data_IF_534192026836
#
_entry.id   IF_534192026836
#
_cell.length_a   1.000
_cell.length_b   1.000
_cell.length_c   1.000
_cell.angle_alpha   90.00
_cell.angle_beta   90.00
_cell.angle_gamma   90.00
#
_symmetry.space_group_name_H-M   'P 1'
#
loop_
_entity.id
_entity.type
_entity.pdbx_description
1 polymer ?
#
# COMPACT_ATOMS: atom_id res chain seq x y z
N UNK A 1 12.64 -51.05 18.26
CA UNK A 1 13.10 -49.83 19.31
C UNK A 1 12.68 -48.67 18.20
N UNK A 2 11.40 -47.92 18.47
CA UNK A 2 11.63 -47.00 17.56
C UNK A 2 11.70 -45.32 18.15
N UNK A 3 13.24 -44.64 17.30
CA UNK A 3 13.70 -43.63 17.72
C UNK A 3 12.88 -42.58 17.41
N UNK A 4 12.13 -42.21 18.50
CA UNK A 4 11.52 -41.37 18.43
C UNK A 4 12.38 -39.48 18.15
N UNK A 5 12.38 -39.26 16.28
CA UNK A 5 13.19 -38.19 15.92
C UNK A 5 12.73 -36.96 16.79
N UNK A 6 13.11 -36.16 17.89
CA UNK A 6 12.57 -34.82 18.11
C UNK A 6 13.37 -33.71 17.28
N UNK A 7 12.10 -33.38 16.38
CA UNK A 7 12.26 -32.41 15.89
C UNK A 7 12.88 -31.18 16.76
N UNK A 8 13.99 -30.78 16.21
CA UNK A 8 14.87 -29.70 16.94
C UNK A 8 14.19 -28.28 16.11
N UNK A 9 13.35 -27.61 17.14
CA UNK A 9 12.92 -26.68 17.14
C UNK A 9 13.89 -25.22 16.94
N UNK A 10 13.55 -25.16 15.01
CA UNK A 10 14.57 -23.74 14.64
C UNK A 10 14.81 -22.73 15.17
N UNK A 11 15.79 -23.02 16.11
CA UNK A 11 16.26 -21.54 16.65
C UNK A 11 15.64 -20.58 15.43
N UNK A 12 15.40 -19.36 16.92
CA UNK A 12 14.66 -18.16 15.87
C UNK A 12 16.33 -17.21 16.28
N UNK A 13 17.24 -17.11 15.40
CA UNK A 13 18.22 -16.18 15.90
C UNK A 13 18.36 -15.02 15.81
N UNK A 14 17.24 -14.29 14.70
CA UNK A 14 17.12 -12.98 15.01
C UNK A 14 16.32 -12.50 15.57
N UNK A 15 15.64 -13.26 16.95
CA UNK A 15 14.34 -13.26 17.48
C UNK A 15 13.18 -12.07 16.74
N UNK A 16 12.94 -12.63 16.02
CA UNK A 16 11.87 -12.31 15.14
C UNK A 16 10.83 -12.98 15.86
N UNK A 17 9.70 -12.26 16.05
CA UNK A 17 8.17 -12.44 17.18
C UNK A 17 7.12 -11.89 15.71
N UNK A 18 5.76 -12.70 15.76
CA UNK A 18 4.57 -12.46 15.23
C UNK A 18 3.75 -11.08 15.61
N UNK A 19 3.62 -11.09 14.85
CA UNK A 19 2.42 -9.42 15.16
C UNK A 19 1.39 -9.99 15.84
N UNK A 20 0.81 -9.04 16.59
CA UNK A 20 -0.52 -10.03 17.21
C UNK A 20 -1.59 -9.57 16.48
N UNK A 21 -2.68 -10.67 16.04
CA UNK A 21 -3.58 -10.32 15.32
C UNK A 21 -3.14 -10.22 14.31
N UNK A 22 -2.48 -11.41 13.25
CA UNK A 22 -1.77 -11.08 12.07
C UNK A 22 -3.37 -11.99 11.47
N UNK A 23 -2.39 -11.12 9.44
CA UNK A 23 -3.43 -11.61 8.86
C UNK A 23 -3.57 -13.28 8.77
N UNK A 24 -5.22 -13.63 8.41
CA UNK A 24 -5.49 -14.62 7.96
C UNK A 24 -5.21 -15.40 6.34
N UNK A 25 -4.64 -14.81 6.04
CA UNK A 25 -4.50 -14.89 4.68
C UNK A 25 -3.09 -13.99 3.98
N UNK A 26 -2.60 -14.14 2.72
CA UNK A 26 -1.52 -13.58 2.32
C UNK A 26 -1.38 -12.23 2.58
N UNK A 27 -0.08 -12.08 2.70
CA UNK A 27 0.15 -10.37 2.78
C UNK A 27 0.13 -9.07 1.81
N UNK A 28 -0.31 -8.74 1.11
CA UNK A 28 0.03 -7.77 0.01
C UNK A 28 0.78 -6.53 -0.03
N UNK A 29 0.94 -6.12 0.69
CA UNK A 29 1.50 -4.67 1.13
C UNK A 29 1.85 -4.22 2.42
N UNK A 30 2.92 -3.89 3.11
CA UNK A 30 3.57 -3.46 4.22
C UNK A 30 4.29 -2.04 3.58
N UNK A 31 3.90 -0.66 4.77
CA UNK A 31 3.96 0.61 4.81
C UNK A 31 4.28 1.21 6.54
N UNK A 32 5.49 1.73 6.62
CA UNK A 32 5.74 2.64 7.90
C UNK A 32 4.75 3.94 7.89
N UNK A 33 4.16 4.35 9.07
CA UNK A 33 3.78 5.64 8.48
C UNK A 33 5.24 6.28 8.66
N UNK A 34 5.16 7.44 7.74
CA UNK A 34 6.44 8.44 7.93
C UNK A 34 6.96 9.62 8.78
N UNK A 35 5.92 9.55 10.39
CA UNK A 35 5.48 10.35 11.47
C UNK A 35 6.14 9.47 12.38
N UNK A 36 5.33 7.98 12.74
CA UNK A 36 4.99 7.27 13.61
C UNK A 36 5.51 5.89 13.62
N UNK A 37 5.49 5.03 14.72
CA UNK A 37 5.99 3.68 14.37
C UNK A 37 5.07 3.40 14.32
N UNK A 38 3.80 3.50 13.34
CA UNK A 38 2.56 2.43 13.21
C UNK A 38 2.81 1.72 12.01
N UNK A 39 3.06 0.45 11.65
CA UNK A 39 2.71 -0.25 10.67
C UNK A 39 1.61 -0.46 9.79
N UNK A 40 1.08 -0.10 8.97
CA UNK A 40 0.01 -1.07 8.11
C UNK A 40 0.20 -2.16 7.01
N UNK A 41 -0.29 -3.09 7.49
CA UNK A 41 -0.52 -4.05 6.52
C UNK A 41 -1.78 -4.11 5.75
N UNK A 42 -1.66 -4.67 4.51
CA UNK A 42 -2.83 -5.41 3.64
C UNK A 42 -2.95 -6.76 3.17
N UNK A 43 -4.09 -7.37 2.72
CA UNK A 43 -4.20 -8.71 3.03
C UNK A 43 -5.24 -9.51 2.05
N UNK A 44 -4.98 -10.47 1.40
CA UNK A 44 -5.88 -11.00 0.60
C UNK A 44 -6.85 -11.73 1.50
N UNK A 45 -7.15 -11.43 2.81
CA UNK A 45 -8.19 -11.61 3.77
C UNK A 45 -9.03 -10.55 3.47
N UNK A 46 -8.77 -9.59 2.62
CA UNK A 46 -9.67 -8.47 2.46
C UNK A 46 -9.35 -7.00 3.88
N UNK A 47 -8.71 -7.44 4.70
CA UNK A 47 -8.69 -6.27 5.43
C UNK A 47 -7.27 -5.48 5.59
N UNK A 48 -7.46 -4.33 6.10
CA UNK A 48 -6.20 -3.51 6.60
C UNK A 48 -5.90 -3.47 7.79
N UNK A 49 -4.60 -3.69 8.35
CA UNK A 49 -4.46 -3.92 9.93
C UNK A 49 -3.47 -2.28 10.07
N UNK A 50 -3.43 -1.85 11.23
CA UNK A 50 -2.62 -1.34 11.90
C UNK A 50 -2.04 -1.56 13.40
N UNK A 51 -1.16 -1.74 13.32
CA UNK A 51 0.14 -1.81 14.42
C UNK A 51 1.01 -0.63 15.08
N UNK A 52 0.95 -0.17 16.29
CA UNK A 52 2.16 0.46 16.64
C UNK A 52 3.33 -0.38 17.14
N UNK A 53 4.37 -0.17 16.89
CA UNK A 53 5.74 -1.39 16.73
C UNK A 53 6.07 -0.53 18.05
N UNK A 54 6.49 -1.09 19.13
CA UNK A 54 7.07 -0.47 20.50
C UNK A 54 8.27 -1.14 20.29
N UNK A 55 9.52 -0.41 21.29
CA UNK A 55 11.04 -0.74 21.25
C UNK A 55 11.10 -0.55 22.54
N UNK A 56 11.54 -1.15 23.60
CA UNK A 56 11.80 -0.74 24.89
C UNK A 56 13.15 -2.15 25.23
N UNK A 57 14.21 -1.75 26.06
CA UNK A 57 15.19 -2.37 26.40
C UNK A 57 15.51 -3.54 25.32
N UNK A 58 15.44 -3.63 24.30
CA UNK A 58 15.79 -4.54 23.32
C UNK A 58 15.21 -5.47 23.20
N UNK A 59 13.75 -5.36 23.59
CA UNK A 59 12.37 -6.25 23.31
C UNK A 59 11.45 -5.57 22.11
N UNK A 60 10.85 -5.81 21.14
CA UNK A 60 10.26 -5.54 20.05
C UNK A 60 8.74 -6.16 20.69
N UNK A 61 7.93 -5.12 20.21
CA UNK A 61 6.47 -5.98 20.75
C UNK A 61 5.22 -4.88 19.94
N UNK A 62 4.49 -5.39 19.08
CA UNK A 62 3.59 -5.30 18.37
C UNK A 62 2.24 -4.98 18.91
N UNK A 63 1.51 -3.38 19.06
CA UNK A 63 0.10 -3.21 19.20
C UNK A 63 -1.24 -3.22 18.49
N UNK A 64 -1.83 -3.65 18.15
CA UNK A 64 -2.83 -3.67 17.23
C UNK A 64 -3.91 -2.39 17.48
N UNK A 65 -3.58 -1.04 16.55
CA UNK A 65 -4.42 -0.26 16.81
C UNK A 65 -5.67 -0.06 16.06
N UNK A 66 -5.92 -0.52 14.91
CA UNK A 66 -7.39 -0.81 14.32
C UNK A 66 -7.50 -1.70 12.82
N UNK A 67 -8.41 -1.95 12.32
CA UNK A 67 -8.31 -2.60 11.56
C UNK A 67 -10.01 -2.31 10.76
N UNK A 68 -9.60 -1.86 9.39
CA UNK A 68 -10.54 -2.09 7.97
C UNK A 68 -10.89 -2.75 7.43
N UNK A 69 -12.29 -3.39 6.50
CA UNK A 69 -12.49 -4.38 5.72
C UNK A 69 -12.98 -3.72 4.31
N UNK A 70 -12.27 -3.93 3.27
CA UNK A 70 -12.78 -4.01 1.74
C UNK A 70 -13.96 -5.24 1.66
N UNK A 71 -14.16 -5.03 0.60
CA UNK A 71 -15.25 -6.51 -0.06
C UNK A 71 -14.43 -7.51 -0.75
N UNK A 72 -13.00 -6.91 -1.29
CA UNK A 72 -12.89 -7.88 -2.07
C UNK A 72 -11.05 -8.12 -1.73
N UNK A 73 -9.91 -8.89 -1.26
CA UNK A 73 -8.52 -8.58 -1.29
C UNK A 73 -8.16 -7.15 -1.75
N UNK A 74 -7.22 -6.50 -0.53
CA UNK A 74 -6.45 -5.43 -0.53
C UNK A 74 -5.03 -5.83 -1.56
N UNK A 75 -4.91 -4.79 -2.01
CA UNK A 75 -3.44 -5.13 -2.49
C UNK A 75 -2.47 -4.45 -2.75
N UNK A 76 -2.81 -3.03 -1.55
CA UNK A 76 -1.71 -2.13 -1.86
C UNK A 76 -2.47 -1.32 -0.68
N UNK A 77 -1.22 -0.30 -0.08
CA UNK A 77 -1.57 1.11 1.45
C UNK A 77 -0.26 1.65 0.90
N UNK A 78 -0.83 2.85 1.67
CA UNK A 78 0.51 4.25 1.39
C UNK A 78 -0.14 4.91 2.34
N UNK A 79 0.66 5.85 3.39
CA UNK A 79 0.56 6.95 4.00
C UNK A 79 0.47 7.95 3.82
N UNK A 80 -0.68 9.26 4.08
CA UNK A 80 -0.72 10.26 3.88
C UNK A 80 0.66 11.25 4.65
N UNK A 81 0.96 12.12 4.10
CA UNK A 81 2.39 12.65 4.63
C UNK A 81 2.15 13.23 6.56
N UNK A 82 0.80 13.53 7.01
CA UNK A 82 0.65 13.85 8.34
C UNK A 82 0.85 12.24 9.02
N UNK A 83 1.36 11.41 8.66
CA UNK A 83 1.27 10.42 9.65
C UNK A 83 0.28 9.38 10.37
N UNK A 84 -0.97 10.00 10.03
CA UNK A 84 -1.84 9.19 10.72
C UNK A 84 -3.05 8.84 9.74
N UNK A 85 -3.25 9.14 8.55
CA UNK A 85 -3.85 8.87 7.43
C UNK A 85 -3.57 7.80 6.54
N UNK A 86 -4.43 6.22 6.83
CA UNK A 86 -3.81 5.57 5.89
C UNK A 86 -5.22 5.57 4.32
N UNK A 87 -4.31 5.41 3.30
CA UNK A 87 -4.94 4.99 2.23
C UNK A 87 -5.11 3.59 1.54
N UNK A 88 -5.73 2.99 1.15
CA UNK A 88 -5.79 1.54 0.81
C UNK A 88 -6.78 1.19 -0.70
N UNK A 89 -6.20 0.03 -1.43
CA UNK A 89 -7.15 -0.50 -2.18
C UNK A 89 -6.51 -1.28 -3.23
N UNK A 90 -7.43 -2.20 -3.80
CA UNK A 90 -7.50 -3.45 -3.70
C UNK A 90 -8.49 -4.13 -5.16
N UNK A 91 -8.96 -5.34 -4.59
CA UNK A 91 -9.53 -5.75 -5.99
C UNK A 91 -10.94 -5.62 -6.01
N UNK A 92 -11.45 -4.96 -5.15
CA UNK A 92 -12.83 -4.12 -5.12
C UNK A 92 -13.19 -2.33 -5.83
N UNK A 93 -11.71 -2.32 -6.24
CA UNK A 93 -11.83 -0.95 -7.57
C UNK A 93 -11.84 0.34 -6.65
N UNK A 94 -12.29 0.37 -5.35
CA UNK A 94 -12.45 1.39 -4.54
C UNK A 94 -10.64 1.95 -3.49
N UNK A 95 -10.85 3.34 -3.36
CA UNK A 95 -9.61 3.87 -2.61
C UNK A 95 -10.34 4.10 -1.50
N UNK A 96 -10.30 3.53 -0.17
CA UNK A 96 -10.43 4.17 1.21
C UNK A 96 -9.68 4.39 1.83
N UNK A 97 -9.78 5.92 2.59
CA UNK A 97 -8.98 6.40 2.98
C UNK A 97 -9.58 6.91 4.47
N UNK A 98 -8.87 6.58 5.49
CA UNK A 98 -8.45 6.05 6.72
C UNK A 98 -8.23 7.00 7.92
N UNK A 99 -8.80 7.80 8.56
CA UNK A 99 -8.01 8.40 9.19
C UNK A 99 -7.92 7.85 10.64
N UNK A 100 -6.32 7.25 11.51
CA UNK A 100 -6.74 6.25 12.32
C UNK A 100 -6.95 7.23 13.71
N UNK A 101 -6.61 8.09 14.23
CA UNK A 101 -6.82 9.24 15.54
C UNK A 101 -7.98 9.56 15.68
N UNK A 102 -8.79 9.72 14.36
CA UNK A 102 -9.98 10.84 14.63
C UNK A 102 -11.21 10.05 15.28
N UNK A 103 -10.93 8.69 15.19
CA UNK A 103 -12.24 7.35 15.14
C UNK A 103 -13.19 7.39 14.30
N UNK A 104 -12.82 8.20 13.03
CA UNK A 104 -13.86 8.39 11.69
C UNK A 104 -13.65 6.94 10.94
N UNK A 105 -14.92 6.67 10.27
CA UNK A 105 -15.29 5.44 9.71
C UNK A 105 -14.53 6.14 7.83
N UNK A 106 -13.82 4.82 7.93
CA UNK A 106 -13.56 4.74 6.66
C UNK A 106 -14.03 5.47 5.09
N UNK A 107 -13.58 6.87 4.34
CA UNK A 107 -14.33 6.90 3.03
C UNK A 107 -13.47 6.18 1.99
N UNK A 108 -14.55 6.20 1.21
CA UNK A 108 -14.34 5.80 -0.28
C UNK A 108 -13.78 7.46 -0.76
N UNK A 109 -12.45 7.56 -1.16
CA UNK A 109 -12.26 8.76 -1.91
C UNK A 109 -11.69 8.70 -3.77
N UNK A 110 -11.68 7.40 -4.36
CA UNK A 110 -11.02 7.23 -5.24
C UNK A 110 -11.58 5.55 -5.97
N UNK A 111 -12.35 5.48 -7.39
CA UNK A 111 -12.71 4.35 -8.07
C UNK A 111 -11.56 4.66 -8.81
N UNK A 112 -11.41 3.18 -9.40
CA UNK A 112 -11.40 2.39 -10.88
C UNK A 112 -12.50 1.65 -11.71
N UNK A 113 -11.69 1.06 -12.81
CA UNK A 113 -12.71 -0.09 -13.48
C UNK A 113 -12.18 -1.28 -13.34
N UNK A 114 -10.96 -1.54 -12.74
CA UNK A 114 -10.53 -2.79 -12.21
C UNK A 114 -9.58 -2.72 -11.24
N UNK A 115 -9.27 -3.89 -10.44
CA UNK A 115 -8.50 -3.57 -9.49
C UNK A 115 -7.25 -2.52 -9.48
N UNK A 116 -7.09 -2.60 -8.30
CA UNK A 116 -5.84 -1.09 -7.95
C UNK A 116 -4.75 -1.61 -7.18
N UNK A 117 -3.79 -2.32 -8.04
CA UNK A 117 -1.97 -2.69 -7.64
C UNK A 117 -1.51 -2.18 -7.15
N UNK A 118 -0.89 -0.77 -7.11
CA UNK A 118 -0.12 0.65 -6.84
C UNK A 118 -1.03 1.54 -6.30
N UNK A 119 -0.33 2.15 -5.63
CA UNK A 119 -0.54 3.61 -4.71
C UNK A 119 0.70 4.42 -3.74
N UNK A 120 0.64 6.04 -4.21
CA UNK A 120 1.46 6.42 -3.60
C UNK A 120 1.06 8.26 -3.14
N UNK A 121 1.08 8.17 -2.25
CA UNK A 121 0.96 9.82 -1.63
C UNK A 121 1.88 10.66 -2.12
N UNK A 122 1.65 11.71 -2.98
CA UNK A 122 2.74 12.81 -3.51
C UNK A 122 2.53 14.14 -2.50
N UNK A 123 3.30 14.08 -1.22
CA UNK A 123 2.95 15.62 -0.59
C UNK A 123 3.35 16.78 -1.14
N UNK A 124 4.25 16.63 -2.02
CA UNK A 124 4.77 17.92 -2.80
C UNK A 124 3.18 18.39 -3.69
N UNK A 125 2.39 18.05 -4.17
CA UNK A 125 1.09 17.83 -5.48
C UNK A 125 0.31 17.98 -4.47
N UNK A 126 0.29 17.27 -3.45
CA UNK A 126 -0.80 17.34 -2.20
C UNK A 126 -1.64 15.81 -3.05
N UNK A 127 -1.50 15.35 -3.80
CA UNK A 127 -2.16 14.26 -4.15
C UNK A 127 -1.66 12.81 -3.97
N UNK A 128 -2.78 11.95 -4.10
CA UNK A 128 -2.81 10.74 -4.36
C UNK A 128 -2.77 10.32 -6.01
N UNK A 129 -1.77 9.23 -5.76
CA UNK A 129 -2.05 8.52 -7.35
C UNK A 129 -1.98 7.40 -7.20
N UNK A 130 -3.42 6.62 -8.22
CA UNK A 130 -3.31 5.00 -8.33
C UNK A 130 -3.00 4.19 -9.55
N UNK A 131 -2.58 3.19 -9.63
CA UNK A 131 -2.23 2.58 -10.57
C UNK A 131 -2.76 1.29 -10.95
N UNK A 132 -3.60 1.07 -11.55
CA UNK A 132 -4.69 -0.08 -11.88
C UNK A 132 -4.34 -0.85 -12.98
N UNK A 133 -5.30 -2.30 -12.98
CA UNK A 133 -5.28 -2.73 -13.96
C UNK A 133 -6.03 -2.37 -15.39
N UNK A 134 -6.81 -1.47 -14.75
CA UNK A 134 -7.78 -0.82 -15.79
C UNK A 134 -6.85 0.17 -17.14
N UNK A 135 -5.41 -0.50 -16.70
CA UNK A 135 -4.53 0.51 -17.58
C UNK A 135 -4.42 1.85 -17.41
N UNK A 136 -4.85 2.57 -15.70
CA UNK A 136 -4.53 4.02 -16.07
C UNK A 136 -3.79 4.58 -14.77
N UNK A 137 -3.26 4.81 -14.65
CA UNK A 137 -2.97 5.94 -13.34
C UNK A 137 -3.78 7.35 -13.37
N UNK A 138 -4.57 7.46 -12.01
CA UNK A 138 -5.36 8.32 -11.96
C UNK A 138 -4.70 9.31 -10.52
N UNK A 139 -4.73 11.04 -10.46
CA UNK A 139 -4.15 11.16 -9.47
C UNK A 139 -5.70 11.87 -9.02
N UNK A 140 -5.23 12.02 -7.41
CA UNK A 140 -6.80 12.35 -6.57
C UNK A 140 -6.36 13.21 -5.61
N UNK A 141 -7.21 14.81 -6.08
CA UNK A 141 -7.06 15.64 -4.74
C UNK A 141 -8.71 15.01 -3.82
N UNK A 142 -8.12 14.78 -3.18
CA UNK A 142 -9.06 13.76 -1.82
C UNK A 142 -10.24 14.27 -1.39
N UNK A 143 -10.32 15.67 -1.54
CA UNK A 143 -11.33 16.64 -1.38
C UNK A 143 -12.51 16.86 -2.65
N UNK A 144 -11.86 15.90 -3.81
CA UNK A 144 -12.76 16.23 -5.01
C UNK A 144 -13.15 14.60 -5.50
N UNK A 145 -14.66 14.54 -6.12
CA UNK A 145 -14.95 13.54 -6.38
C UNK A 145 -14.08 12.45 -7.72
N UNK A 146 -13.95 13.18 -8.50
CA UNK A 146 -13.21 13.06 -9.53
C UNK A 146 -11.70 13.14 -9.82
N UNK A 147 -11.10 12.65 -10.47
CA UNK A 147 -9.59 12.92 -10.92
C UNK A 147 -9.33 13.76 -11.06
N UNK A 148 -8.41 14.34 -10.22
CA UNK A 148 -7.68 15.98 -11.62
C UNK A 148 -6.86 15.54 -12.67
N UNK A 149 -6.54 14.23 -12.77
CA UNK A 149 -5.89 14.20 -13.81
C UNK A 149 -5.66 12.04 -14.35
N UNK A 150 -6.11 12.23 -15.31
CA UNK A 150 -5.95 10.54 -15.78
C UNK A 150 -4.91 10.23 -16.91
N UNK A 151 -3.95 9.54 -16.35
CA UNK A 151 -2.66 9.19 -17.56
C UNK A 151 -3.37 7.85 -17.82
N UNK A 152 -3.14 7.13 -19.20
CA UNK A 152 -3.11 6.11 -19.83
C UNK A 152 -2.03 5.17 -20.04
N UNK A 153 -2.15 4.16 -19.90
CA UNK A 153 -0.93 3.34 -19.35
C UNK A 153 -1.00 2.26 -20.61
N UNK A 154 0.13 1.79 -21.45
CA UNK A 154 -0.18 0.67 -22.40
C UNK A 154 -0.32 -0.77 -21.71
N UNK A 155 -0.37 -1.32 -20.77
CA UNK A 155 -0.79 -2.30 -19.89
C UNK A 155 -0.72 -1.90 -18.70
N UNK A 156 -1.58 -2.74 -17.79
CA UNK A 156 -1.74 -3.08 -16.52
C UNK A 156 -0.07 -2.43 -15.20
N UNK A 157 -1.06 -2.03 -14.87
CA UNK A 157 0.44 -1.45 -13.53
C UNK A 157 0.62 -2.72 -12.91
N UNK A 158 1.49 -3.10 -12.47
CA UNK A 158 2.07 -3.94 -11.64
C UNK A 158 2.80 -3.40 -10.87
N UNK A 159 3.80 -2.56 -10.94
CA UNK A 159 4.68 -1.53 -9.82
C UNK A 159 4.55 -0.07 -9.90
N UNK A 160 4.85 0.68 -8.72
CA UNK A 160 5.10 1.96 -8.77
C UNK A 160 6.16 2.45 -7.57
N UNK A 161 6.52 2.96 -8.11
CA UNK A 161 7.91 3.94 -7.42
C UNK A 161 7.76 5.44 -7.37
N UNK A 162 7.62 6.06 -6.30
CA UNK A 162 7.76 7.44 -6.15
C UNK A 162 8.81 8.37 -5.49
N UNK A 163 9.86 8.87 -5.75
CA UNK A 163 10.34 10.10 -5.54
C UNK A 163 10.27 11.68 -6.04
N UNK A 164 9.97 12.14 -5.63
CA UNK A 164 9.39 13.56 -6.35
C UNK A 164 10.50 14.15 -6.78
N UNK A 165 10.98 14.73 -8.48
CA UNK A 165 10.01 15.04 -9.02
C UNK A 165 9.51 13.39 -10.15
N UNK A 166 10.44 12.54 -9.39
CA UNK A 166 10.05 11.53 -10.63
C UNK A 166 8.85 10.02 -10.34
N UNK A 167 8.29 9.29 -10.73
CA UNK A 167 7.51 8.63 -10.76
C UNK A 167 8.04 7.19 -11.61
N UNK A 168 7.90 6.06 -11.32
CA UNK A 168 8.51 5.38 -12.06
C UNK A 168 7.49 4.43 -12.55
N UNK A 169 6.98 3.61 -13.28
CA UNK A 169 5.63 2.85 -13.39
C UNK A 169 5.86 1.66 -14.18
N UNK A 170 5.85 0.38 -13.55
CA UNK A 170 6.13 -1.05 -14.17
C UNK A 170 4.57 -1.42 -15.10
N UNK A 171 4.96 -1.56 -16.02
CA UNK A 171 3.48 -2.46 -16.48
C UNK A 171 3.41 -4.14 -17.38
N UNK A 172 2.42 -4.65 -16.87
CA UNK A 172 2.72 -5.94 -17.80
C UNK A 172 2.86 -6.76 -18.73
N UNK A 173 3.21 -5.81 -19.75
CA UNK A 173 4.19 -6.08 -20.70
C UNK A 173 6.01 -5.46 -21.00
N UNK A 174 6.09 -6.02 -19.63
CA UNK A 174 7.50 -5.45 -19.03
C UNK A 174 7.73 -4.44 -19.73
N UNK A 175 7.46 -2.92 -19.77
CA UNK A 175 7.60 -2.21 -19.54
C UNK A 175 8.24 -1.19 -17.92
N UNK A 176 8.74 -0.29 -18.20
CA UNK A 176 9.43 0.80 -16.96
C UNK A 176 9.04 1.62 -17.90
N UNK A 177 8.08 3.13 -17.60
CA UNK A 177 7.85 4.45 -17.89
C UNK A 177 7.95 5.41 -16.71
N UNK A 178 8.81 5.91 -17.31
CA UNK A 178 9.46 7.26 -16.70
C UNK A 178 8.50 8.42 -16.48
N UNK A 179 8.04 9.22 -15.57
CA UNK A 179 7.38 9.99 -15.29
C UNK A 179 7.55 11.09 -14.11
N UNK A 180 7.49 12.53 -15.35
CA UNK A 180 8.19 13.83 -14.70
C UNK A 180 6.86 14.55 -13.93
N UNK A 181 6.33 14.37 -12.48
CA UNK A 181 5.57 14.68 -12.05
C UNK A 181 5.11 16.21 -11.73
N UNK A 182 6.47 16.88 -12.49
CA UNK A 182 6.17 17.86 -12.60
C UNK A 182 5.86 18.99 -13.69
N UNK A 183 5.54 17.82 -14.71
CA UNK A 183 4.77 17.57 -16.10
C UNK A 183 4.25 16.29 -16.18
N UNK A 184 3.28 15.74 -15.74
CA UNK A 184 2.81 14.47 -15.76
C UNK A 184 2.63 13.84 -17.06
N UNK A 185 2.46 14.79 -18.18
CA UNK A 185 1.51 14.45 -19.33
C UNK A 185 3.07 14.24 -20.29
N UNK A 186 3.97 14.74 -19.50
CA UNK A 186 5.23 14.21 -20.79
C UNK A 186 5.89 12.69 -20.17
N UNK A 187 5.83 11.58 -20.58
CA UNK A 187 6.64 10.46 -19.82
C UNK A 187 8.31 10.43 -20.97
N UNK A 188 9.23 10.38 -19.70
CA UNK A 188 10.61 10.70 -20.43
C UNK A 188 11.23 9.61 -20.78
N UNK A 189 10.83 8.28 -20.83
CA UNK A 189 11.19 7.34 -21.71
C UNK A 189 10.33 5.84 -20.96
N UNK A 190 10.28 5.32 -21.94
CA UNK A 190 10.16 4.09 -21.78
C UNK A 190 11.08 2.88 -22.11
N UNK A 191 11.74 2.09 -21.14
CA UNK A 191 12.61 1.03 -20.94
C UNK A 191 11.89 -0.32 -21.26
N UNK A 192 12.11 -1.34 -22.19
CA UNK A 192 11.85 -2.52 -22.34
C UNK A 192 13.14 -3.54 -21.94
N UNK A 193 11.90 -4.25 -20.78
CA UNK A 193 13.45 -5.03 -19.37
C UNK A 193 13.32 -6.46 -19.99
#
# INVERSE_FOLDING_TARGET
>A
MSTFLTSVANPNPNKSFEVAQPPSDSVSSLSFSPKANFLAATSWDNQVRCWEIMQSGGNVASMPKASISHEQPVLCSTWKDDGMTIFSGGCDKQVKMWPLMSGGQPMVVAMHDAPIKEMAWIPEMNLLVTGSWDKTLKYWDTRQPNPAHTQQLPERCYAMAVKHPLMVVGTADRNLIVFNLQNPQVSFSVLKI
#
